data_IF_744641667038
#
_entry.id   IF_744641667038
#
_cell.length_a   1.000
_cell.length_b   1.000
_cell.length_c   1.000
_cell.angle_alpha   90.00
_cell.angle_beta   90.00
_cell.angle_gamma   90.00
#
_symmetry.space_group_name_H-M   'P 1'
#
loop_
_entity.id
_entity.type
_entity.pdbx_description
1 polymer ?
#
# COMPACT_ATOMS: atom_id res chain seq x y z
N UNK A 1 12.60 4.48 1.15
CA UNK A 1 11.31 3.98 1.12
C UNK A 1 11.06 2.82 2.39
N UNK A 2 9.92 3.72 2.76
CA UNK A 2 8.98 3.70 4.25
C UNK A 2 8.21 2.65 3.75
N UNK A 3 8.54 1.76 5.07
CA UNK A 3 7.68 0.59 4.64
C UNK A 3 6.44 0.62 5.41
N UNK A 4 5.32 0.03 4.15
CA UNK A 4 3.84 -0.02 4.83
C UNK A 4 3.45 -0.91 5.78
N UNK A 5 2.59 -0.19 6.67
CA UNK A 5 2.50 -1.12 7.73
C UNK A 5 0.83 -1.17 8.15
N UNK A 6 0.15 -1.98 7.54
CA UNK A 6 -1.35 -2.43 7.94
C UNK A 6 -1.51 -3.04 9.20
N UNK A 7 -2.04 -2.15 10.32
CA UNK A 7 -3.02 -2.74 11.56
C UNK A 7 -4.20 -3.63 11.47
N UNK A 8 -4.20 -4.51 11.78
CA UNK A 8 -5.97 -4.98 11.66
C UNK A 8 -6.18 -5.83 13.22
N UNK A 9 -7.32 -5.73 13.51
CA UNK A 9 -8.02 -6.46 14.70
C UNK A 9 -8.01 -8.12 13.97
N UNK A 10 -7.98 -9.07 14.66
CA UNK A 10 -7.80 -10.77 14.48
C UNK A 10 -9.26 -11.23 13.68
N UNK A 11 -10.47 -10.15 14.37
CA UNK A 11 -12.01 -10.50 13.86
C UNK A 11 -12.37 -9.44 12.74
N UNK A 12 -11.70 -9.43 12.00
CA UNK A 12 -12.08 -8.41 10.79
C UNK A 12 -12.61 -8.38 9.27
N UNK A 13 -13.12 -8.88 8.53
CA UNK A 13 -13.46 -9.49 7.71
C UNK A 13 -13.31 -8.72 6.80
N UNK A 14 -13.34 -7.03 6.78
CA UNK A 14 -13.23 -5.82 6.05
C UNK A 14 -11.63 -5.55 5.74
N UNK A 15 -11.04 -6.39 7.09
CA UNK A 15 -9.13 -6.33 7.47
C UNK A 15 -8.79 -7.24 6.33
N UNK A 16 -9.23 -8.41 6.24
CA UNK A 16 -9.09 -9.56 5.10
C UNK A 16 -9.02 -8.99 3.62
N UNK A 17 -10.28 -8.15 3.42
CA UNK A 17 -10.50 -7.87 2.51
C UNK A 17 -9.17 -6.76 2.02
N UNK A 18 -9.41 -5.72 2.80
CA UNK A 18 -7.80 -4.62 2.82
C UNK A 18 -6.53 -5.53 2.27
N UNK A 19 -6.20 -6.31 3.09
CA UNK A 19 -4.59 -7.42 2.56
C UNK A 19 -4.83 -7.89 1.57
N UNK A 20 -5.97 -8.77 0.75
CA UNK A 20 -6.02 -9.01 -0.24
C UNK A 20 -5.73 -8.06 -1.45
N UNK A 21 -6.57 -6.44 -1.34
CA UNK A 21 -6.17 -5.77 -2.33
C UNK A 21 -4.58 -5.25 -2.13
N UNK A 22 -4.10 -5.09 -0.89
CA UNK A 22 -2.62 -4.79 -1.01
C UNK A 22 -1.60 -6.19 -1.92
N UNK A 23 -1.91 -7.24 -1.81
CA UNK A 23 -1.19 -8.20 -2.36
C UNK A 23 -1.47 -8.44 -3.64
N UNK A 24 -2.95 -8.10 -4.36
CA UNK A 24 -2.77 -7.97 -5.64
C UNK A 24 -2.49 -6.91 -6.38
N UNK A 25 -2.20 -5.80 -5.47
CA UNK A 25 -1.48 -4.69 -5.98
C UNK A 25 0.40 -4.51 -5.46
N UNK A 26 0.37 -5.85 -5.50
CA UNK A 26 2.21 -6.04 -5.19
C UNK A 26 2.52 -4.87 -4.59
N UNK A 27 2.33 -4.88 -3.50
CA UNK A 27 2.68 -3.90 -2.30
C UNK A 27 3.36 -4.11 -1.25
N UNK A 28 4.50 -3.71 -0.75
CA UNK A 28 5.70 -4.27 0.12
C UNK A 28 4.88 -3.68 1.20
N UNK A 29 4.39 -5.00 2.22
CA UNK A 29 3.98 -4.67 3.51
C UNK A 29 3.39 -5.16 4.72
N UNK A 30 3.89 -4.76 6.25
CA UNK A 30 4.01 -5.50 7.14
C UNK A 30 2.51 -5.76 7.77
N UNK A 31 2.20 -6.66 8.24
CA UNK A 31 1.19 -6.89 8.66
C UNK A 31 0.90 -6.92 10.24
N UNK A 32 0.29 -6.32 11.16
CA UNK A 32 0.61 -6.00 12.61
C UNK A 32 -0.83 -6.55 13.15
N UNK A 33 -1.48 -7.01 13.67
CA UNK A 33 -2.31 -8.03 14.02
C UNK A 33 -2.29 -7.84 15.64
N UNK A 34 -2.88 -6.71 16.23
CA UNK A 34 -3.09 -7.08 17.74
C UNK A 34 -3.37 -5.40 17.96
N UNK A 35 -4.07 -5.38 19.36
CA UNK A 35 -5.14 -4.18 20.10
C UNK A 35 -4.52 -3.19 20.38
N UNK A 36 -2.70 -3.48 20.92
CA UNK A 36 -1.58 -2.45 21.20
C UNK A 36 -0.89 -2.35 20.00
N UNK A 37 -1.09 -1.15 19.56
CA UNK A 37 -0.04 -0.35 18.78
C UNK A 37 1.06 0.27 19.71
N UNK A 38 1.73 -0.21 19.32
CA UNK A 38 3.51 -0.48 20.03
C UNK A 38 4.58 -0.82 19.68
N UNK A 39 4.77 -0.47 18.11
CA UNK A 39 5.81 -1.14 17.33
C UNK A 39 6.26 0.65 17.10
N UNK A 40 7.50 0.81 18.36
CA UNK A 40 7.76 1.54 18.98
C UNK A 40 8.68 3.30 18.50
N UNK A 41 8.07 3.06 16.81
CA UNK A 41 8.27 4.10 15.69
C UNK A 41 7.52 5.32 15.81
N UNK A 42 5.95 4.98 16.03
CA UNK A 42 5.14 6.08 15.88
C UNK A 42 4.80 6.39 16.54
N UNK A 43 5.48 7.21 17.35
CA UNK A 43 5.93 8.55 18.54
C UNK A 43 4.65 9.35 18.45
N UNK A 44 3.38 8.93 19.64
CA UNK A 44 2.80 9.69 19.53
C UNK A 44 1.34 10.00 18.98
N UNK A 45 0.30 8.98 17.95
CA UNK A 45 -0.30 9.17 17.01
C UNK A 45 -1.14 7.90 17.86
N UNK A 46 -1.83 8.21 18.63
CA UNK A 46 -3.09 6.80 18.82
C UNK A 46 -3.56 5.94 17.04
N UNK A 47 -3.13 4.98 16.91
CA UNK A 47 -3.40 4.30 15.68
C UNK A 47 -4.77 3.60 16.03
N UNK A 48 -6.08 3.58 15.62
CA UNK A 48 -6.90 2.87 15.98
C UNK A 48 -7.18 2.08 14.94
N UNK A 49 -6.69 0.56 14.38
CA UNK A 49 -7.57 -0.74 13.36
C UNK A 49 -8.59 -0.38 13.15
N UNK A 50 -8.88 -0.54 11.65
CA UNK A 50 -8.07 -0.72 10.58
C UNK A 50 -7.10 0.09 10.38
N UNK A 51 -6.06 0.27 10.09
CA UNK A 51 -5.22 1.62 9.88
C UNK A 51 -3.74 1.11 8.82
N UNK A 52 -3.50 1.67 8.06
CA UNK A 52 -2.52 2.08 7.35
C UNK A 52 -1.08 3.24 7.95
N UNK A 53 -0.05 2.77 7.91
CA UNK A 53 1.37 3.63 8.41
C UNK A 53 2.02 3.89 7.10
N UNK A 54 2.14 4.39 6.77
CA UNK A 54 3.36 4.86 6.01
C UNK A 54 4.41 5.67 5.87
N UNK A 55 5.57 5.45 6.66
CA UNK A 55 6.50 7.15 7.24
C UNK A 55 5.34 7.97 8.42
N UNK A 56 5.27 9.00 7.59
CA UNK A 56 4.24 9.79 8.82
C UNK A 56 2.63 10.25 7.87
N UNK A 57 2.75 9.32 6.81
CA UNK A 57 0.88 8.91 6.82
C UNK A 57 0.52 7.98 7.55
N UNK A 58 -0.58 8.10 7.94
CA UNK A 58 -1.58 7.39 8.72
C UNK A 58 -2.95 7.85 8.51
N UNK A 59 -3.56 6.71 7.76
CA UNK A 59 -4.85 6.10 7.49
C UNK A 59 -5.56 5.29 8.10
N UNK A 60 -6.67 6.09 8.56
CA UNK A 60 -7.44 5.39 9.64
C UNK A 60 -9.04 4.97 9.25
N UNK A 61 -9.42 3.68 9.40
CA UNK A 61 -10.75 3.53 9.14
C UNK A 61 -10.92 2.96 7.55
N UNK A 62 -12.11 1.68 7.66
CA UNK A 62 -11.83 1.01 6.07
C UNK A 62 -12.09 2.07 4.95
N UNK A 63 -12.67 3.39 5.32
CA UNK A 63 -13.83 3.52 4.00
C UNK A 63 -12.08 4.36 3.26
N UNK A 64 -11.63 5.29 4.75
CA UNK A 64 -10.17 6.02 4.12
C UNK A 64 -9.34 4.91 3.68
N UNK A 65 -8.86 3.92 4.00
CA UNK A 65 -8.03 2.90 3.28
C UNK A 65 -8.54 2.81 2.06
N UNK A 66 -9.74 2.49 1.56
CA UNK A 66 -9.91 1.72 0.33
C UNK A 66 -10.00 3.24 -0.45
N UNK A 67 -10.06 4.57 0.01
CA UNK A 67 -9.83 5.49 -0.70
C UNK A 67 -8.70 5.63 -1.11
N UNK A 68 -7.52 5.51 -0.63
CA UNK A 68 -6.54 5.70 -0.11
C UNK A 68 -5.86 4.66 -1.49
N UNK A 69 -6.33 3.50 -1.48
CA UNK A 69 -5.60 2.24 -2.34
C UNK A 69 -6.11 3.01 -3.95
N UNK A 70 -7.37 2.90 -3.77
CA UNK A 70 -8.33 3.26 -5.22
C UNK A 70 -6.74 4.68 -5.82
N UNK A 71 -6.50 5.37 -4.71
CA UNK A 71 -6.06 6.64 -5.53
C UNK A 71 -4.16 6.24 -5.96
N UNK A 72 -4.01 4.91 -4.99
CA UNK A 72 -2.33 4.55 -5.50
C UNK A 72 -2.84 3.26 -6.89
N UNK A 73 -4.08 2.67 -6.92
CA UNK A 73 -4.02 1.97 -7.61
C UNK A 73 -4.11 2.83 -9.10
N UNK A 74 -5.00 4.47 -9.35
CA UNK A 74 -4.75 5.06 -10.61
C UNK A 74 -3.41 6.16 -10.38
N UNK A 75 -2.90 5.80 -9.41
CA UNK A 75 -1.69 6.37 -10.28
C UNK A 75 -0.38 5.18 -10.30
N UNK A 76 -0.64 4.13 -9.98
CA UNK A 76 -0.25 3.04 -11.11
C UNK A 76 -0.46 2.70 -12.35
N UNK A 77 -1.52 2.75 -12.53
CA UNK A 77 -2.64 2.99 -13.50
C UNK A 77 -2.18 4.03 -15.24
N UNK A 78 -1.60 5.08 -14.29
CA UNK A 78 -1.40 6.42 -14.98
C UNK A 78 0.37 6.24 -15.40
N UNK A 79 1.02 5.95 -14.06
CA UNK A 79 2.30 5.26 -14.50
C UNK A 79 2.62 4.19 -15.53
N UNK A 80 1.74 3.42 -15.63
CA UNK A 80 2.01 2.22 -16.34
C UNK A 80 1.94 2.68 -17.94
N UNK A 81 0.76 3.23 -17.93
CA UNK A 81 0.33 3.89 -19.16
C UNK A 81 1.59 5.12 -19.79
N UNK A 82 2.79 5.49 -19.08
CA UNK A 82 3.34 6.98 -19.50
C UNK A 82 4.92 5.72 -19.47
N UNK A 83 5.04 4.80 -19.32
CA UNK A 83 6.09 4.19 -18.85
C UNK A 83 6.36 2.76 -20.32
N UNK A 84 5.26 3.41 -21.20
CA UNK A 84 5.10 2.34 -22.60
C UNK A 84 6.14 2.77 -23.50
N UNK A 85 7.50 2.92 -23.62
CA UNK A 85 8.81 3.17 -24.33
C UNK A 85 9.45 2.31 -23.39
N UNK A 86 9.08 1.11 -23.72
CA UNK A 86 10.14 -0.33 -23.42
C UNK A 86 10.83 -0.49 -25.31
N UNK A 87 12.17 0.11 -25.40
CA UNK A 87 12.46 -0.24 -26.49
C UNK A 87 12.99 -0.77 -26.85
N UNK A 88 12.29 -1.25 -28.71
CA UNK A 88 12.16 -2.18 -29.39
C UNK A 88 13.81 -2.63 -30.23
N UNK A 89 14.33 -2.76 -29.46
CA UNK A 89 16.07 -3.49 -29.94
C UNK A 89 15.29 -4.44 -30.73
N UNK A 90 15.59 -3.67 -32.35
CA UNK A 90 16.45 -5.20 -33.29
C UNK A 90 17.15 -5.71 -33.13
N UNK A 91 17.51 -7.02 -33.70
CA UNK A 91 18.32 -7.86 -33.24
C UNK A 91 19.93 -7.40 -34.31
N UNK A 92 19.60 -6.35 -34.57
CA UNK A 92 20.77 -5.16 -34.60
C UNK A 92 21.06 -4.15 -33.91
N UNK A 93 20.61 -3.77 -32.96
CA UNK A 93 20.89 -2.57 -31.98
C UNK A 93 20.86 -1.47 -32.35
N UNK A 94 20.34 -0.96 -33.24
CA UNK A 94 19.70 0.46 -33.44
C UNK A 94 18.56 0.78 -33.20
N UNK A 95 18.75 2.00 -32.10
CA UNK A 95 17.50 2.76 -31.61
C UNK A 95 16.89 3.85 -32.75
N UNK A 96 15.77 3.80 -33.01
CA UNK A 96 15.45 5.11 -33.72
C UNK A 96 14.91 5.78 -32.71
#
# INVERSE_FOLDING_TARGET
MSMLVFYRTPECPQCKRIQEILEEMVIAHRVVSGASGGDSQTSSVAVSPPAIVEGNTVVQGHREILRYLEALEQFKAEWDKFQSDACYCGDDGEIL
#
